data_IF_736472433677
#
_entry.id   IF_736472433677
#
_cell.length_a   1.000
_cell.length_b   1.000
_cell.length_c   1.000
_cell.angle_alpha   90.00
_cell.angle_beta   90.00
_cell.angle_gamma   90.00
#
_symmetry.space_group_name_H-M   'P 1'
#
loop_
_entity.id
_entity.type
_entity.pdbx_description
1 polymer ?
#
# COMPACT_ATOMS: atom_id res chain seq x y z
N UNK A 1 9.97 -13.25 3.90
CA UNK A 1 10.19 -11.52 3.89
C UNK A 1 8.89 -11.62 3.99
N UNK A 2 8.86 -10.22 4.08
CA UNK A 2 7.02 -9.57 4.33
C UNK A 2 6.58 -9.49 3.08
N UNK A 3 6.95 -9.80 1.93
CA UNK A 3 7.15 -9.18 0.55
C UNK A 3 7.06 -10.74 0.01
N UNK A 4 6.97 -11.78 0.58
CA UNK A 4 6.47 -13.06 -0.07
C UNK A 4 5.24 -13.12 -0.70
N UNK A 5 4.56 -13.29 0.02
CA UNK A 5 2.43 -13.19 0.05
C UNK A 5 1.95 -11.61 -0.34
N UNK A 6 3.14 -10.95 -0.56
CA UNK A 6 2.32 -9.50 -0.87
C UNK A 6 2.58 -8.98 -1.74
N UNK A 7 1.89 -7.91 -2.61
CA UNK A 7 2.72 -7.20 -3.56
C UNK A 7 3.41 -5.81 -3.38
N UNK A 8 3.70 -5.87 -1.91
CA UNK A 8 4.16 -4.32 -1.47
C UNK A 8 4.10 -4.15 0.05
N UNK A 9 4.83 -3.22 0.49
CA UNK A 9 5.02 -3.11 2.20
C UNK A 9 5.20 -1.36 2.47
N UNK A 10 4.95 -0.99 3.44
CA UNK A 10 5.88 0.18 3.96
C UNK A 10 7.06 -0.35 4.96
N UNK A 11 8.11 0.68 4.65
CA UNK A 11 9.13 0.89 5.04
C UNK A 11 9.81 1.98 5.60
N UNK A 12 10.32 1.91 6.59
CA UNK A 12 11.18 3.04 7.20
C UNK A 12 12.24 2.82 7.51
N UNK A 13 13.54 4.02 7.00
CA UNK A 13 14.87 4.01 7.11
C UNK A 13 15.07 3.30 8.64
N UNK A 14 15.97 2.85 9.13
CA UNK A 14 16.36 2.09 10.08
C UNK A 14 16.69 2.86 11.28
N UNK A 15 16.36 4.22 11.41
CA UNK A 15 16.67 5.27 12.36
C UNK A 15 15.52 6.31 12.42
N UNK A 16 14.41 5.55 11.87
CA UNK A 16 13.16 6.40 11.96
C UNK A 16 12.79 5.35 12.54
N UNK A 17 11.01 5.96 13.18
CA UNK A 17 10.34 5.20 14.21
C UNK A 17 9.27 4.87 13.16
N UNK A 18 8.97 3.62 12.96
CA UNK A 18 7.53 3.08 12.08
C UNK A 18 6.27 3.89 12.88
N UNK A 19 5.06 3.31 12.08
CA UNK A 19 4.03 4.01 12.38
C UNK A 19 3.63 3.80 13.40
N UNK A 20 3.79 2.84 14.21
CA UNK A 20 3.18 2.53 15.38
C UNK A 20 3.73 3.32 16.64
N UNK A 21 4.89 3.36 16.07
CA UNK A 21 5.71 4.22 17.15
C UNK A 21 5.54 6.04 17.00
N UNK A 22 5.53 6.18 15.42
CA UNK A 22 4.31 7.54 15.28
C UNK A 22 3.35 7.64 16.23
N UNK A 23 2.12 6.58 16.20
CA UNK A 23 0.94 6.57 16.74
C UNK A 23 1.33 7.10 18.37
N UNK A 24 2.00 6.78 18.96
CA UNK A 24 2.68 7.00 20.10
C UNK A 24 2.98 8.53 20.68
N UNK A 25 4.17 8.34 19.78
CA UNK A 25 4.93 9.58 20.02
C UNK A 25 4.05 10.88 19.71
N UNK A 26 2.87 10.61 19.06
CA UNK A 26 1.65 12.18 18.92
C UNK A 26 0.94 11.58 20.17
N UNK A 27 0.22 10.75 20.48
CA UNK A 27 -0.66 10.75 21.78
C UNK A 27 0.21 11.65 23.36
N UNK A 28 1.49 11.59 23.23
CA UNK A 28 2.95 12.08 23.81
C UNK A 28 3.01 13.85 23.68
N UNK A 29 2.23 14.08 22.89
CA UNK A 29 2.63 15.58 22.03
C UNK A 29 3.73 15.59 21.33
N UNK A 30 4.28 14.84 21.13
CA UNK A 30 5.20 14.80 19.99
C UNK A 30 5.17 14.26 18.49
N UNK A 31 4.74 15.61 17.89
CA UNK A 31 4.50 15.08 16.63
C UNK A 31 5.12 15.29 15.66
N UNK A 32 5.55 14.00 15.04
CA UNK A 32 6.67 13.59 14.10
C UNK A 32 6.03 12.90 13.41
N UNK A 33 6.57 13.36 11.92
CA UNK A 33 5.45 13.13 10.45
C UNK A 33 6.79 12.29 9.56
N UNK A 34 7.44 10.89 9.32
CA UNK A 34 8.21 10.37 8.61
C UNK A 34 7.64 9.74 7.26
N UNK A 35 7.97 10.34 6.47
CA UNK A 35 7.47 9.79 5.04
C UNK A 35 8.08 8.30 4.49
N UNK A 36 7.19 7.08 4.72
CA UNK A 36 7.21 5.86 4.76
C UNK A 36 8.29 5.71 2.96
N UNK A 37 8.86 4.88 2.94
CA UNK A 37 9.07 4.03 1.61
C UNK A 37 8.29 3.11 1.10
N UNK A 38 7.47 3.02 0.12
CA UNK A 38 6.96 1.67 -0.24
C UNK A 38 7.68 1.05 -0.92
N UNK A 39 8.32 -0.31 -0.65
CA UNK A 39 8.46 -1.34 -1.42
C UNK A 39 7.50 -2.44 -2.08
N UNK A 40 8.00 -2.61 -3.27
CA UNK A 40 7.35 -3.06 -4.21
C UNK A 40 8.08 -4.17 -4.35
N UNK A 41 7.24 -6.00 -4.65
CA UNK A 41 7.90 -7.19 -4.61
C UNK A 41 7.30 -7.31 -6.35
N UNK A 42 8.60 -7.45 -7.09
CA UNK A 42 8.41 -7.35 -8.57
C UNK A 42 8.42 -8.94 -8.89
N UNK A 43 8.19 -9.61 -8.13
CA UNK A 43 8.02 -11.22 -8.43
C UNK A 43 6.77 -11.57 -7.91
N UNK A 44 5.51 -10.95 -7.87
CA UNK A 44 4.33 -11.30 -7.18
C UNK A 44 3.41 -11.16 -8.23
N UNK A 45 2.25 -12.07 -8.84
CA UNK A 45 1.83 -12.32 -9.79
C UNK A 45 0.99 -11.40 -10.38
N UNK A 46 0.37 -10.20 -9.00
CA UNK A 46 -0.24 -8.90 -10.06
C UNK A 46 0.88 -7.99 -11.06
N UNK A 47 2.39 -8.29 -10.34
CA UNK A 47 3.25 -6.94 -11.35
C UNK A 47 3.23 -8.00 -12.92
N UNK A 48 3.73 -9.18 -12.64
CA UNK A 48 3.49 -9.96 -14.13
C UNK A 48 2.18 -9.87 -14.66
N UNK A 49 1.04 -9.67 -14.07
CA UNK A 49 -0.19 -9.84 -15.23
C UNK A 49 -0.20 -8.23 -15.62
N UNK A 50 -0.15 -7.53 -14.81
CA UNK A 50 0.34 -5.93 -15.53
C UNK A 50 1.15 -5.72 -16.74
N UNK A 51 2.56 -6.61 -16.53
CA UNK A 51 3.19 -6.81 -17.79
C UNK A 51 2.90 -6.92 -18.73
N UNK A 52 1.93 -7.95 -18.88
CA UNK A 52 0.85 -8.31 -20.08
C UNK A 52 -0.08 -7.72 -20.31
N UNK A 53 -0.72 -7.00 -19.31
CA UNK A 53 -1.66 -5.98 -20.05
C UNK A 53 -1.63 -4.72 -18.93
N UNK A 54 -1.28 -3.02 -19.35
CA UNK A 54 -1.67 -1.90 -18.57
C UNK A 54 -2.68 -1.50 -18.35
N UNK A 55 -4.38 -2.25 -18.80
CA UNK A 55 -5.23 -1.15 -19.00
C UNK A 55 -5.26 -0.98 -17.17
N UNK A 56 -4.75 -1.26 -16.52
CA UNK A 56 -5.19 -1.08 -15.06
C UNK A 56 -4.25 -0.71 -14.21
N UNK A 57 -3.17 0.09 -14.64
CA UNK A 57 -1.99 0.29 -13.83
C UNK A 57 -2.05 1.44 -13.06
N UNK A 58 -3.52 1.86 -13.38
CA UNK A 58 -3.65 2.83 -12.17
C UNK A 58 -4.20 2.63 -11.03
N UNK A 59 -5.03 1.65 -11.25
CA UNK A 59 -6.14 0.92 -10.43
C UNK A 59 -5.12 0.54 -9.66
N UNK A 60 -4.45 -0.74 -9.84
CA UNK A 60 -3.50 -1.08 -9.60
C UNK A 60 -2.59 -0.52 -8.28
N UNK A 61 -1.72 0.26 -8.80
CA UNK A 61 -1.02 1.15 -8.04
C UNK A 61 -1.33 1.96 -6.96
N UNK A 62 -2.88 2.22 -6.95
CA UNK A 62 -3.58 2.41 -5.80
C UNK A 62 -4.45 1.77 -5.07
N UNK A 63 -4.64 0.27 -5.58
CA UNK A 63 -4.69 -0.39 -4.52
C UNK A 63 -3.98 -1.45 -4.01
N UNK A 64 -2.37 -1.15 -4.39
CA UNK A 64 -1.10 -1.95 -3.93
C UNK A 64 -0.90 -0.80 -3.01
N UNK A 65 -0.79 0.58 -2.91
CA UNK A 65 -0.41 1.55 -1.96
C UNK A 65 -1.12 1.34 -0.66
N UNK A 66 -2.33 1.09 -1.08
CA UNK A 66 -3.52 1.36 0.26
C UNK A 66 -3.42 -0.19 0.73
N UNK A 67 -3.12 -1.33 -0.11
CA UNK A 67 -2.94 -2.37 0.62
C UNK A 67 -1.79 -2.19 1.77
N UNK A 68 -0.63 -2.14 1.40
CA UNK A 68 0.32 -1.60 2.16
C UNK A 68 0.34 -0.54 3.71
N UNK A 69 -0.29 0.42 3.34
CA UNK A 69 -0.78 1.02 4.26
C UNK A 69 -1.73 0.52 5.38
N UNK A 70 -2.73 0.19 4.85
CA UNK A 70 -3.68 -0.96 5.61
C UNK A 70 -2.74 -1.89 6.50
N UNK A 71 -1.79 -2.72 5.54
CA UNK A 71 -0.75 -3.53 6.15
C UNK A 71 0.06 -3.32 7.73
N UNK A 72 0.16 -1.59 7.28
CA UNK A 72 1.12 -1.73 8.74
C UNK A 72 0.35 -0.47 9.72
N UNK A 73 -0.97 -1.05 9.92
CA UNK A 73 -1.94 0.14 10.19
C UNK A 73 -2.30 0.97 10.17
N UNK A 74 -2.00 1.75 9.19
CA UNK A 74 -2.37 3.05 8.02
C UNK A 74 -3.82 3.31 7.52
N UNK A 75 -4.62 4.54 8.04
CA UNK A 75 -5.46 4.72 7.35
C UNK A 75 -5.49 4.70 5.88
N UNK A 76 -6.51 4.91 5.04
CA UNK A 76 -6.96 4.87 3.87
C UNK A 76 -6.85 6.45 3.02
N UNK A 77 -6.37 7.05 2.77
CA UNK A 77 -6.31 8.70 2.53
C UNK A 77 -7.73 9.47 1.62
N UNK A 78 -8.12 8.38 0.86
CA UNK A 78 -9.02 8.66 0.36
C UNK A 78 -10.08 7.09 -0.68
N UNK A 79 -10.76 6.97 0.64
CA UNK A 79 -11.62 5.45 0.69
C UNK A 79 -12.36 5.74 -0.45
N UNK A 80 -12.88 6.70 -1.02
CA UNK A 80 -13.65 6.88 -2.40
C UNK A 80 -12.83 6.55 -4.00
N UNK A 81 -11.68 6.31 -4.19
CA UNK A 81 -11.03 5.90 -5.00
C UNK A 81 -10.50 4.26 -5.05
N UNK A 82 -10.23 4.04 -3.70
CA UNK A 82 -9.87 2.99 -3.02
C UNK A 82 -11.08 1.80 -3.93
N UNK A 83 -12.06 2.08 -3.47
CA UNK A 83 -13.31 1.87 -3.45
C UNK A 83 -13.55 1.62 -4.96
N UNK A 84 -13.35 2.80 -5.62
CA UNK A 84 -13.50 2.66 -7.20
C UNK A 84 -12.66 2.11 -7.83
N UNK A 85 -11.27 1.78 -7.60
CA UNK A 85 -10.12 1.11 -8.20
C UNK A 85 -10.57 -0.73 -7.93
N UNK A 86 -11.10 -0.98 -6.70
CA UNK A 86 -11.18 -2.34 -6.15
C UNK A 86 -12.38 -2.45 -6.75
N UNK A 87 -13.54 -1.86 -6.85
CA UNK A 87 -14.84 -1.99 -8.12
C UNK A 87 -14.70 -2.49 -9.39
N UNK A 88 -14.00 -1.30 -9.81
CA UNK A 88 -13.31 -1.66 -11.32
C UNK A 88 -12.60 -2.97 -11.16
N UNK A 89 -11.53 -3.53 -10.51
CA UNK A 89 -11.14 -5.07 -10.58
C UNK A 89 -12.13 -5.96 -10.46
N UNK A 90 -13.04 -5.50 -9.75
CA UNK A 90 -13.64 -6.94 -9.28
C UNK A 90 -14.84 -7.31 -10.30
N UNK A 91 -15.40 -6.02 -11.24
CA UNK A 91 -15.92 -6.28 -12.10
C UNK A 91 -15.44 -6.99 -13.55
N UNK A 92 -14.15 -6.37 -13.67
CA UNK A 92 -13.00 -7.18 -14.31
C UNK A 92 -12.99 -8.45 -14.42
N UNK A 93 -12.74 -9.38 -13.17
CA UNK A 93 -13.09 -10.56 -12.78
C UNK A 93 -14.31 -11.29 -13.39
N UNK A 94 -15.53 -10.51 -13.36
CA UNK A 94 -17.09 -11.15 -13.84
C UNK A 94 -17.17 -11.23 -15.32
N UNK A 95 -16.34 -10.35 -15.89
CA UNK A 95 -16.43 -10.31 -17.18
C UNK A 95 -15.38 -10.59 -18.54
#
# INVERSE_FOLDING_TARGET
SRLKDSPSCIVYDKNKPDFAMQQLLKQMGQEQNFKPILEINPKHAIFTGLKNNESFSADIATLVLNMAKLSEGMGVDNPAEFNASLTKIINKAFS
#
